data_IF_110729299862
#
_entry.id   IF_110729299862
#
_cell.length_a   1.000
_cell.length_b   1.000
_cell.length_c   1.000
_cell.angle_alpha   90.00
_cell.angle_beta   90.00
_cell.angle_gamma   90.00
#
_symmetry.space_group_name_H-M   'P 1'
#
loop_
_entity.id
_entity.type
_entity.pdbx_description
1 polymer ?
#
# COMPACT_ATOMS: atom_id res chain seq x y z
N UNK A 1 33.19 -14.10 3.15
CA UNK A 1 33.24 -14.10 1.36
C UNK A 1 34.51 -13.93 1.21
N UNK A 2 35.34 -12.78 1.77
CA UNK A 2 36.72 -12.73 1.85
C UNK A 2 36.40 -11.74 1.33
N UNK A 3 35.39 -10.49 1.28
CA UNK A 3 35.78 -9.14 0.44
C UNK A 3 35.93 -8.14 1.58
N UNK A 4 36.78 -7.15 0.76
CA UNK A 4 36.98 -5.87 2.34
C UNK A 4 36.70 -4.74 1.31
N UNK A 5 35.12 -4.21 2.46
CA UNK A 5 34.49 -2.74 1.64
C UNK A 5 35.72 -1.42 1.64
N UNK A 6 35.99 -1.28 0.41
CA UNK A 6 36.73 0.33 0.64
C UNK A 6 35.19 1.00 -0.25
N UNK A 7 34.89 2.59 0.73
CA UNK A 7 34.53 3.71 0.21
C UNK A 7 35.45 5.01 0.21
N UNK A 8 34.84 6.04 -0.87
CA UNK A 8 36.29 6.82 -1.38
C UNK A 8 34.98 7.92 -1.05
N UNK A 9 35.07 8.98 -0.16
CA UNK A 9 33.99 9.84 -0.12
C UNK A 9 34.31 10.96 -1.05
N UNK A 10 33.10 11.62 -1.58
CA UNK A 10 33.77 12.79 -2.70
C UNK A 10 34.82 13.80 -2.06
N UNK A 11 35.35 13.73 -1.00
CA UNK A 11 36.17 15.05 -0.58
C UNK A 11 37.55 14.32 -0.31
N UNK A 12 37.37 12.91 -0.23
CA UNK A 12 39.40 12.78 -0.60
C UNK A 12 39.87 13.06 -1.73
N UNK A 13 39.38 12.56 -3.02
CA UNK A 13 39.94 12.98 -4.05
C UNK A 13 40.66 14.67 -3.72
N UNK A 14 42.01 14.99 -4.55
CA UNK A 14 42.60 16.37 -4.17
C UNK A 14 41.86 17.18 -5.06
N UNK A 15 41.38 18.64 -4.72
CA UNK A 15 40.55 19.60 -5.50
C UNK A 15 39.22 19.70 -5.14
N UNK A 16 38.21 19.10 -4.26
CA UNK A 16 37.24 18.83 -3.68
C UNK A 16 37.20 19.45 -2.71
N UNK A 17 36.16 20.39 -2.46
CA UNK A 17 35.74 20.90 -1.11
C UNK A 17 34.31 21.44 -0.86
N UNK A 18 34.08 22.51 -0.21
CA UNK A 18 32.15 22.65 -0.05
C UNK A 18 31.97 23.62 -1.21
N UNK A 19 32.79 24.36 -1.76
CA UNK A 19 32.45 25.21 -3.28
C UNK A 19 32.13 24.14 -4.20
N UNK A 20 32.82 23.00 -4.46
CA UNK A 20 32.60 21.51 -5.59
C UNK A 20 31.59 21.12 -4.75
N UNK A 21 31.45 21.14 -3.72
CA UNK A 21 29.75 20.62 -3.46
C UNK A 21 28.03 21.18 -3.86
N UNK A 22 28.64 22.64 -3.04
CA UNK A 22 27.54 23.35 -3.55
C UNK A 22 27.44 24.10 -5.04
N UNK A 23 28.55 23.73 -6.28
CA UNK A 23 28.35 23.67 -7.52
C UNK A 23 28.16 22.63 -7.99
N UNK A 24 28.20 21.42 -7.72
CA UNK A 24 27.70 20.21 -8.23
C UNK A 24 26.25 20.07 -7.78
N UNK A 25 25.77 20.23 -6.72
CA UNK A 25 24.19 19.99 -5.80
C UNK A 25 23.64 21.19 -6.87
N UNK A 26 24.12 22.61 -6.91
CA UNK A 26 23.11 22.96 -8.11
C UNK A 26 23.31 22.59 -9.37
N UNK A 27 23.86 21.76 -10.04
CA UNK A 27 23.88 21.58 -11.25
C UNK A 27 22.97 20.36 -11.40
N UNK A 28 23.10 19.36 -10.51
CA UNK A 28 22.61 17.80 -10.68
C UNK A 28 21.18 17.45 -9.63
N UNK A 29 21.19 18.51 -8.67
CA UNK A 29 20.03 19.13 -7.99
C UNK A 29 20.93 17.55 -6.41
N UNK A 30 20.24 17.42 -5.32
CA UNK A 30 20.97 17.31 -4.27
C UNK A 30 20.96 15.25 -4.43
N UNK A 31 19.71 15.00 -5.07
CA UNK A 31 19.39 13.12 -4.97
C UNK A 31 20.47 13.13 -5.89
N UNK A 32 20.90 13.21 -7.16
CA UNK A 32 21.90 12.95 -7.69
C UNK A 32 23.40 13.20 -7.21
N UNK A 33 23.72 14.47 -6.71
CA UNK A 33 24.65 14.34 -5.60
C UNK A 33 24.94 13.12 -4.71
N UNK A 34 23.87 12.75 -3.78
CA UNK A 34 23.71 11.62 -3.00
C UNK A 34 23.85 10.47 -3.65
N UNK A 35 23.61 10.22 -4.94
CA UNK A 35 23.78 9.17 -5.38
C UNK A 35 25.17 8.93 -6.23
N UNK A 36 25.88 10.06 -7.06
CA UNK A 36 27.25 10.24 -7.44
C UNK A 36 28.53 10.08 -6.70
N UNK A 37 28.29 11.35 -5.77
CA UNK A 37 28.96 11.90 -4.81
C UNK A 37 29.16 10.85 -3.44
N UNK A 38 28.02 10.55 -2.53
CA UNK A 38 28.15 9.96 -1.39
C UNK A 38 27.75 8.41 -1.18
N UNK A 39 27.82 7.63 -2.63
CA UNK A 39 27.36 6.47 -2.77
C UNK A 39 26.75 5.81 -2.14
N UNK A 40 25.23 6.82 -2.34
CA UNK A 40 23.86 6.08 -1.74
C UNK A 40 23.61 5.50 -2.37
N UNK A 41 22.89 4.11 -2.58
CA UNK A 41 22.46 3.12 -3.34
C UNK A 41 21.12 3.97 -3.37
N UNK A 42 20.51 4.99 -4.51
CA UNK A 42 19.42 5.13 -4.76
C UNK A 42 18.93 4.31 -5.85
N UNK A 43 17.69 4.30 -6.14
CA UNK A 43 16.99 3.55 -7.25
C UNK A 43 16.35 4.37 -7.78
N UNK A 44 16.66 4.24 -9.40
CA UNK A 44 16.51 4.93 -10.63
C UNK A 44 15.25 5.01 -10.74
N UNK A 45 14.30 3.77 -10.32
CA UNK A 45 13.05 4.08 -10.52
C UNK A 45 12.10 4.85 -9.37
N UNK A 46 11.31 5.41 -9.97
CA UNK A 46 10.68 6.45 -9.11
C UNK A 46 9.53 5.70 -8.26
N UNK A 47 9.88 5.57 -6.99
CA UNK A 47 9.14 5.04 -5.96
C UNK A 47 7.28 6.02 -5.43
N UNK A 48 6.80 5.00 -4.91
CA UNK A 48 5.44 5.42 -4.66
C UNK A 48 5.93 6.74 -3.58
N UNK A 49 6.40 5.99 -2.91
CA UNK A 49 6.62 6.55 -1.11
C UNK A 49 8.45 7.71 -1.14
N UNK A 50 8.08 8.36 -0.81
CA UNK A 50 9.65 9.38 -1.18
C UNK A 50 10.53 8.14 0.35
N UNK A 51 11.73 7.97 -0.73
CA UNK A 51 12.64 7.17 0.30
C UNK A 51 13.36 7.81 1.56
N UNK A 52 13.41 9.04 1.83
CA UNK A 52 13.41 9.60 3.35
C UNK A 52 12.21 8.86 4.20
N UNK A 53 11.07 8.82 3.83
CA UNK A 53 10.03 8.39 4.58
C UNK A 53 9.68 6.91 4.83
N UNK A 54 10.38 6.56 3.96
CA UNK A 54 10.17 5.14 3.79
C UNK A 54 11.25 4.48 4.87
N UNK A 55 12.37 5.38 4.71
CA UNK A 55 13.89 4.91 5.86
C UNK A 55 13.26 5.12 6.57
N UNK A 56 12.59 6.25 7.17
CA UNK A 56 11.91 6.65 8.54
C UNK A 56 11.05 5.51 9.38
N UNK A 57 10.08 4.88 8.37
CA UNK A 57 9.30 4.16 8.74
C UNK A 57 9.71 2.63 8.95
N UNK A 58 10.84 2.65 8.05
CA UNK A 58 11.78 0.89 8.72
C UNK A 58 12.40 1.29 9.57
N UNK A 59 12.81 2.58 10.09
CA UNK A 59 13.10 2.42 11.71
C UNK A 59 11.95 2.34 12.66
N UNK A 60 10.81 2.78 12.21
CA UNK A 60 9.61 2.78 13.78
C UNK A 60 8.86 1.52 13.54
N UNK A 61 8.83 0.69 12.21
CA UNK A 61 8.80 -1.02 11.95
C UNK A 61 9.55 -1.45 13.44
N UNK A 62 10.96 -1.25 12.55
CA UNK A 62 11.90 -2.50 13.46
C UNK A 62 11.86 -2.69 15.07
N UNK A 63 11.28 -1.93 15.90
CA UNK A 63 10.81 -1.90 17.24
C UNK A 63 9.20 -2.76 17.58
N UNK A 64 8.82 -2.52 16.79
CA UNK A 64 7.20 -3.00 16.47
C UNK A 64 6.98 -4.48 16.16
N UNK A 65 6.57 -4.92 17.91
CA UNK A 65 6.21 -6.85 18.12
C UNK A 65 5.04 -6.73 17.73
N UNK A 66 4.26 -7.87 17.00
CA UNK A 66 2.82 -8.24 17.37
C UNK A 66 2.34 -8.65 18.85
N UNK A 67 1.24 -7.87 18.84
CA UNK A 67 0.47 -8.13 20.49
C UNK A 67 0.16 -9.77 20.67
N UNK A 68 -0.24 -10.17 19.34
CA UNK A 68 -0.87 -11.26 19.33
C UNK A 68 -0.99 -11.95 17.85
N UNK A 69 -1.31 -13.30 17.76
CA UNK A 69 -1.58 -13.51 16.66
C UNK A 69 -3.18 -15.02 17.07
N UNK A 70 -4.05 -14.70 16.23
CA UNK A 70 -5.46 -15.60 15.92
C UNK A 70 -5.06 -16.50 15.01
N UNK A 71 -4.76 -17.53 15.08
CA UNK A 71 -4.00 -17.91 14.00
C UNK A 71 -3.15 -17.70 13.27
N UNK A 72 -3.60 -17.22 12.09
CA UNK A 72 -2.12 -17.10 11.53
C UNK A 72 -2.20 -15.28 10.65
N UNK A 73 -3.51 -15.07 11.43
CA UNK A 73 -3.67 -13.90 11.79
C UNK A 73 -2.62 -12.70 12.93
N UNK A 74 -2.25 -11.39 12.37
CA UNK A 74 -0.95 -11.01 13.52
C UNK A 74 -1.42 -9.92 13.62
N UNK A 75 -1.68 -9.65 14.91
CA UNK A 75 -2.65 -8.54 15.50
C UNK A 75 -1.43 -7.43 16.15
N UNK A 76 -0.95 -6.16 15.70
CA UNK A 76 -0.21 -5.15 16.49
C UNK A 76 -1.09 -4.64 17.43
N UNK A 77 -2.29 -4.78 17.64
CA UNK A 77 -3.23 -3.63 19.11
C UNK A 77 -4.51 -4.42 18.99
N UNK A 78 -5.12 -4.50 20.07
CA UNK A 78 -6.26 -5.50 20.47
C UNK A 78 -7.03 -4.41 19.69
N UNK A 79 -8.29 -4.90 19.19
CA UNK A 79 -9.35 -4.18 19.10
C UNK A 79 -10.07 -3.39 20.00
N UNK A 80 -10.69 -2.21 19.88
CA UNK A 80 -11.15 -1.72 21.13
C UNK A 80 -12.76 -1.55 20.75
N UNK A 81 -13.44 -1.58 22.16
CA UNK A 81 -14.67 -1.06 21.54
C UNK A 81 -15.14 -0.13 20.82
N UNK A 82 -16.54 0.13 20.31
CA UNK A 82 -17.24 0.97 19.50
C UNK A 82 -16.25 1.75 18.58
N UNK A 83 -15.57 1.37 18.24
CA UNK A 83 -14.64 1.82 16.90
C UNK A 83 -14.99 1.25 15.73
N UNK A 84 -14.49 2.30 14.91
CA UNK A 84 -14.46 1.72 13.58
C UNK A 84 -13.53 0.85 12.82
N UNK A 85 -13.36 -0.30 12.05
CA UNK A 85 -12.48 -1.22 11.69
C UNK A 85 -12.72 -0.93 9.57
N UNK A 86 -11.53 -0.67 9.44
CA UNK A 86 -11.60 -0.88 7.50
C UNK A 86 -10.82 -2.28 7.35
N UNK A 87 -11.57 -3.49 6.76
CA UNK A 87 -10.54 -4.47 6.05
C UNK A 87 -10.72 -4.22 4.62
N UNK A 88 -9.49 -4.56 4.02
CA UNK A 88 -9.48 -4.68 2.70
C UNK A 88 -9.09 -6.19 2.21
N UNK A 89 -9.16 -6.65 1.65
CA UNK A 89 -9.04 -7.94 1.23
C UNK A 89 -8.42 -8.08 -0.37
N UNK A 90 -6.97 -8.30 -0.97
CA UNK A 90 -6.53 -8.85 -1.77
C UNK A 90 -6.67 -10.49 -1.87
N UNK A 91 -7.35 -11.18 -2.66
CA UNK A 91 -7.10 -12.76 -3.08
C UNK A 91 -6.46 -13.20 -3.94
N UNK A 92 -5.29 -13.86 -3.77
CA UNK A 92 -5.02 -14.69 -4.40
C UNK A 92 -5.08 -16.51 -4.90
N UNK A 93 -4.63 -17.10 -5.80
CA UNK A 93 -4.79 -18.29 -6.05
C UNK A 93 -4.70 -19.58 -4.99
N UNK A 94 -3.58 -18.81 -4.30
CA UNK A 94 -2.85 -20.35 -3.23
C UNK A 94 -1.96 -21.07 -4.05
N UNK A 95 -1.03 -20.65 -5.25
CA UNK A 95 -0.40 -20.95 -6.28
C UNK A 95 0.99 -20.69 -5.71
N UNK A 96 1.46 -20.77 -4.75
CA UNK A 96 2.21 -19.69 -4.40
C UNK A 96 3.38 -18.58 -5.27
N UNK A 97 2.63 -17.70 -5.80
CA UNK A 97 3.45 -17.21 -6.24
C UNK A 97 2.59 -15.91 -5.95
N UNK A 98 1.83 -14.85 -5.64
CA UNK A 98 0.85 -14.24 -5.40
C UNK A 98 0.59 -14.55 -4.19
N UNK A 99 -0.06 -13.55 -2.69
CA UNK A 99 -0.49 -13.71 -1.62
C UNK A 99 -1.41 -13.43 -1.59
N UNK A 100 -2.45 -14.29 -0.96
CA UNK A 100 -3.81 -13.63 -0.44
C UNK A 100 -3.50 -12.56 0.98
N UNK A 101 -3.62 -11.79 1.18
CA UNK A 101 -3.42 -10.45 1.91
C UNK A 101 -4.84 -9.72 2.56
N UNK A 102 -4.80 -9.75 3.73
CA UNK A 102 -6.02 -8.54 4.44
C UNK A 102 -5.69 -8.38 5.10
N UNK A 103 -5.60 -6.58 5.10
CA UNK A 103 -5.52 -5.53 5.64
C UNK A 103 -6.47 -4.68 6.55
N UNK A 104 -5.97 -4.75 8.19
CA UNK A 104 -7.25 -4.01 8.89
C UNK A 104 -6.86 -3.00 9.18
N UNK A 105 -7.33 -2.10 9.30
CA UNK A 105 -7.26 -0.56 10.20
C UNK A 105 -8.19 0.00 10.80
N UNK A 106 -7.96 0.87 11.94
CA UNK A 106 -8.96 1.56 12.72
C UNK A 106 -9.07 2.68 12.38
N UNK A 107 -10.15 3.06 12.05
CA UNK A 107 -10.85 4.56 11.19
C UNK A 107 -11.34 5.16 12.93
N UNK A 108 -11.11 6.89 13.33
CA UNK A 108 -10.38 7.44 12.29
C UNK A 108 -9.12 7.69 12.31
N UNK A 109 -8.02 6.89 12.99
CA UNK A 109 -7.14 6.95 13.11
C UNK A 109 -5.81 6.35 12.33
N UNK A 110 -6.76 5.49 11.36
CA UNK A 110 -5.93 4.89 10.67
C UNK A 110 -4.34 4.11 10.69
N UNK A 111 -4.81 3.58 12.02
CA UNK A 111 -3.40 2.54 12.45
C UNK A 111 -3.68 1.36 12.28
N UNK A 112 -2.51 0.53 11.18
CA UNK A 112 -3.02 -0.32 11.13
C UNK A 112 -2.77 -1.56 12.06
N UNK A 113 -3.96 -2.67 12.53
CA UNK A 113 -4.10 -3.01 13.82
C UNK A 113 -3.63 -4.41 13.22
N UNK A 114 -4.54 -5.04 11.93
CA UNK A 114 -4.04 -6.85 11.89
C UNK A 114 -3.69 -6.69 10.42
N UNK A 115 -2.94 -8.11 9.95
CA UNK A 115 -2.44 -8.06 9.18
C UNK A 115 -2.58 -9.46 9.14
N UNK A 116 -3.11 -10.48 8.08
CA UNK A 116 -2.89 -11.86 7.05
C UNK A 116 -2.38 -11.80 6.14
N UNK A 117 -1.24 -12.86 5.82
CA UNK A 117 -0.53 -13.23 4.32
C UNK A 117 -0.72 -14.64 4.44
N UNK A 118 -0.80 -15.16 3.35
CA UNK A 118 -0.23 -16.46 2.84
C UNK A 118 -0.86 -16.63 1.40
N UNK A 119 0.59 -17.39 0.50
CA UNK A 119 0.24 -17.70 -0.62
C UNK A 119 -0.40 -19.29 -1.09
N UNK A 120 -0.56 -20.03 -0.08
CA UNK A 120 -1.38 -21.53 0.11
C UNK A 120 -2.29 -21.34 0.27
N UNK A 121 -2.90 -20.60 0.52
CA UNK A 121 -4.53 -21.19 0.79
C UNK A 121 -5.57 -21.15 -0.59
N UNK A 122 -6.63 -21.93 -0.41
CA UNK A 122 -7.12 -21.41 -1.52
C UNK A 122 -8.75 -20.61 -0.98
N UNK A 123 -9.25 -19.86 -1.69
CA UNK A 123 -10.63 -19.03 -1.60
C UNK A 123 -11.61 -19.46 -0.97
N UNK A 124 -12.04 -20.37 -0.11
CA UNK A 124 -13.06 -21.27 0.99
C UNK A 124 -11.83 -20.57 2.16
N UNK A 125 -10.57 -21.52 2.23
CA UNK A 125 -9.84 -20.63 3.40
C UNK A 125 -9.79 -19.62 3.98
N UNK A 126 -9.31 -18.90 2.47
CA UNK A 126 -9.34 -17.21 2.65
C UNK A 126 -10.49 -16.72 3.15
N UNK A 127 -11.80 -17.33 2.75
CA UNK A 127 -12.94 -16.93 2.96
C UNK A 127 -13.22 -16.71 4.36
N UNK A 128 -12.58 -18.26 5.18
CA UNK A 128 -12.96 -18.56 6.66
C UNK A 128 -12.10 -17.59 7.73
N UNK A 129 -11.10 -17.18 6.74
CA UNK A 129 -9.84 -16.25 7.75
C UNK A 129 -10.54 -14.95 8.14
N UNK A 130 -11.11 -14.37 6.80
CA UNK A 130 -12.14 -12.99 6.65
C UNK A 130 -13.01 -12.88 7.66
N UNK A 131 -13.61 -14.20 7.53
CA UNK A 131 -14.87 -14.44 8.43
C UNK A 131 -14.73 -14.33 9.66
N UNK A 132 -13.63 -14.73 10.09
CA UNK A 132 -12.62 -14.83 11.55
C UNK A 132 -12.53 -13.87 11.64
N UNK A 133 -11.93 -12.93 10.97
CA UNK A 133 -11.42 -11.42 11.54
C UNK A 133 -12.83 -10.60 11.51
N UNK A 134 -13.60 -10.41 10.66
CA UNK A 134 -14.81 -9.38 10.68
C UNK A 134 -15.53 -10.09 11.93
N UNK A 135 -15.85 -11.23 12.54
CA UNK A 135 -16.26 -11.65 13.57
C UNK A 135 -15.52 -11.31 14.53
N UNK A 136 -14.34 -11.27 14.87
CA UNK A 136 -13.73 -11.09 16.04
C UNK A 136 -14.06 -9.38 16.15
N UNK A 137 -13.95 -8.75 15.10
CA UNK A 137 -14.07 -7.18 14.90
C UNK A 137 -15.49 -7.05 15.89
N UNK A 138 -16.58 -7.53 14.91
CA UNK A 138 -18.25 -7.11 15.61
C UNK A 138 -18.21 -7.64 17.36
N UNK A 139 -17.52 -8.54 17.43
CA UNK A 139 -17.38 -8.86 18.84
C UNK A 139 -16.95 -8.01 19.80
N UNK A 140 -16.43 -6.75 19.53
CA UNK A 140 -15.75 -6.22 20.49
C UNK A 140 -16.97 -5.05 20.60
N UNK A 141 -18.32 -4.70 20.12
CA UNK A 141 -19.55 -3.81 19.39
C UNK A 141 -18.54 -2.66 18.58
N UNK A 142 -18.00 -3.34 17.74
CA UNK A 142 -17.36 -2.11 16.82
C UNK A 142 -18.02 -2.25 15.33
N UNK A 143 -17.89 -0.98 14.43
CA UNK A 143 -18.38 -1.20 13.14
C UNK A 143 -17.81 -1.43 12.22
N UNK A 144 -17.64 -2.28 11.15
CA UNK A 144 -16.77 -2.84 10.42
C UNK A 144 -17.59 -2.58 8.72
N UNK A 145 -16.41 -2.33 7.92
CA UNK A 145 -16.62 -2.29 6.70
C UNK A 145 -15.32 -2.75 5.90
N UNK A 146 -15.74 -3.27 5.26
CA UNK A 146 -15.09 -4.66 4.55
C UNK A 146 -15.47 -4.36 3.18
N UNK A 147 -14.48 -5.18 1.96
CA UNK A 147 -14.51 -5.38 0.97
C UNK A 147 -13.17 -6.28 0.38
N UNK A 148 -13.33 -6.56 -1.08
CA UNK A 148 -12.45 -7.91 -1.25
C UNK A 148 -12.44 -6.78 -3.05
N UNK A 149 -11.22 -7.23 -3.24
CA UNK A 149 -10.63 -7.16 -5.08
C UNK A 149 -11.39 -7.94 -5.84
N UNK A 150 -12.19 -7.49 -6.56
CA UNK A 150 -13.21 -8.62 -7.28
C UNK A 150 -12.54 -9.42 -8.72
N UNK A 151 -11.29 -9.48 -8.72
CA UNK A 151 -10.56 -10.22 -9.51
C UNK A 151 -11.53 -11.94 -9.82
N UNK A 152 -10.58 -12.60 -10.34
CA UNK A 152 -11.79 -14.19 -10.51
C UNK A 152 -11.73 -14.89 -9.08
N UNK A 153 -10.54 -14.57 -8.50
CA UNK A 153 -10.53 -15.32 -6.91
C UNK A 153 -11.31 -14.91 -6.12
N UNK A 154 -11.08 -13.26 -6.14
CA UNK A 154 -12.28 -12.37 -5.34
C UNK A 154 -13.57 -12.38 -5.45
N UNK A 155 -13.98 -12.75 -6.77
CA UNK A 155 -15.65 -13.36 -7.12
C UNK A 155 -15.84 -14.24 -6.43
N UNK A 156 -14.55 -15.44 -6.21
CA UNK A 156 -14.89 -16.64 -5.59
C UNK A 156 -14.97 -16.52 -3.91
N UNK A 157 -14.76 -15.62 -3.65
CA UNK A 157 -14.77 -15.12 -1.75
C UNK A 157 -16.01 -14.28 -1.62
N UNK A 158 -16.24 -13.77 -2.22
CA UNK A 158 -17.45 -13.21 -2.33
C UNK A 158 -18.37 -13.63 -2.43
N UNK A 159 -18.54 -14.71 -3.63
CA UNK A 159 -19.71 -15.91 -3.91
C UNK A 159 -20.12 -16.76 -2.41
N UNK A 160 -18.78 -17.05 -2.36
CA UNK A 160 -18.98 -17.61 -0.83
C UNK A 160 -19.96 -17.05 0.76
N UNK A 161 -19.07 -15.41 0.43
CA UNK A 161 -19.66 -14.56 1.43
C UNK A 161 -21.26 -14.26 1.02
N UNK A 162 -21.75 -14.20 -0.01
CA UNK A 162 -23.05 -14.17 -0.10
C UNK A 162 -23.95 -15.57 -0.52
N UNK A 163 -23.16 -16.34 -0.33
CA UNK A 163 -23.74 -18.13 -0.03
C UNK A 163 -23.92 -18.47 1.17
N UNK A 164 -22.90 -17.49 2.42
CA UNK A 164 -22.68 -18.18 4.06
C UNK A 164 -24.37 -17.77 4.45
N UNK A 165 -24.96 -19.16 5.14
CA UNK A 165 -25.95 -18.70 6.19
C UNK A 165 -25.95 -18.21 7.57
N UNK A 166 -24.82 -17.89 7.60
CA UNK A 166 -24.18 -17.08 9.02
C UNK A 166 -22.82 -16.51 8.60
N UNK A 167 -23.15 -15.27 8.28
CA UNK A 167 -22.38 -13.89 7.49
C UNK A 167 -22.07 -13.54 8.91
N UNK A 168 -21.17 -12.86 9.06
CA UNK A 168 -21.00 -11.53 10.17
C UNK A 168 -21.99 -10.54 10.27
N UNK A 169 -22.58 -10.18 11.05
CA UNK A 169 -23.56 -9.54 11.20
C UNK A 169 -23.72 -7.95 11.20
N UNK A 170 -22.70 -7.20 11.55
CA UNK A 170 -22.75 -5.43 11.78
C UNK A 170 -21.47 -5.23 11.03
N UNK A 171 -20.63 -6.47 10.36
CA UNK A 171 -19.61 -6.06 9.29
C UNK A 171 -20.25 -5.80 7.86
N UNK A 172 -20.96 -4.69 6.95
CA UNK A 172 -21.03 -3.83 6.10
C UNK A 172 -19.85 -4.38 5.09
N UNK A 173 -20.61 -5.34 4.03
CA UNK A 173 -19.83 -5.26 2.77
C UNK A 173 -20.07 -4.07 1.58
N UNK A 174 -18.81 -3.24 1.27
CA UNK A 174 -18.75 -2.37 0.83
C UNK A 174 -18.83 -2.68 -0.94
N UNK A 175 -19.04 -2.38 -2.12
CA UNK A 175 -19.30 -2.51 -3.08
C UNK A 175 -18.97 -0.77 -4.11
N UNK A 176 -18.59 -0.74 -5.18
CA UNK A 176 -18.49 0.44 -5.60
C UNK A 176 -19.68 0.65 -6.37
N UNK A 177 -20.16 1.76 -6.36
CA UNK A 177 -21.28 2.32 -7.15
C UNK A 177 -21.03 2.10 -8.44
N UNK A 178 -22.09 1.98 -9.04
CA UNK A 178 -22.46 1.72 -10.64
C UNK A 178 -21.76 0.79 -11.52
N UNK A 179 -21.17 -0.16 -10.62
CA UNK A 179 -20.45 -1.03 -11.10
C UNK A 179 -21.26 -2.43 -11.00
N UNK A 180 -21.36 -3.05 -12.50
CA UNK A 180 -21.83 -4.28 -12.81
C UNK A 180 -21.39 -5.58 -11.57
N UNK A 181 -19.93 -5.68 -11.28
CA UNK A 181 -19.32 -6.69 -10.63
C UNK A 181 -19.62 -6.08 -9.25
N UNK A 182 -19.31 -6.97 -8.15
CA UNK A 182 -19.46 -6.79 -7.01
C UNK A 182 -18.24 -6.32 -6.31
N UNK A 183 -17.93 -5.93 -5.05
CA UNK A 183 -16.32 -5.70 -4.41
C UNK A 183 -15.60 -4.42 -5.21
N UNK A 184 -14.54 -4.42 -5.19
CA UNK A 184 -13.64 -3.30 -5.57
C UNK A 184 -13.07 -3.92 -7.24
N UNK A 185 -13.05 -3.20 -7.84
CA UNK A 185 -12.69 -3.17 -9.63
C UNK A 185 -11.36 -2.17 -9.65
N UNK A 186 -10.45 -3.12 -9.61
CA UNK A 186 -8.94 -2.49 -9.47
C UNK A 186 -8.67 -2.12 -11.49
N UNK A 187 -9.06 -0.87 -11.75
CA UNK A 187 -8.84 -0.03 -13.11
C UNK A 187 -7.68 0.81 -12.31
N UNK A 188 -6.72 0.73 -13.92
CA UNK A 188 -5.41 2.36 -13.71
C UNK A 188 -5.83 3.23 -13.46
N UNK A 189 -7.05 4.14 -13.70
CA UNK A 189 -7.68 4.94 -13.33
C UNK A 189 -7.61 4.48 -11.33
N UNK A 190 -8.59 3.87 -10.88
CA UNK A 190 -8.91 3.67 -9.47
C UNK A 190 -7.57 3.50 -8.71
N UNK A 191 -6.59 2.79 -9.01
CA UNK A 191 -5.48 2.30 -8.90
C UNK A 191 -4.51 3.53 -8.75
N UNK A 192 -4.38 4.22 -9.57
CA UNK A 192 -3.54 5.65 -9.71
C UNK A 192 -4.10 6.49 -8.32
N UNK A 193 -5.64 6.74 -8.36
CA UNK A 193 -6.31 7.32 -7.57
C UNK A 193 -5.83 7.22 -5.73
N UNK A 194 -5.87 5.59 -5.54
CA UNK A 194 -5.45 4.61 -4.28
C UNK A 194 -4.13 5.31 -3.90
N UNK A 195 -3.42 5.13 -5.06
CA UNK A 195 -1.55 5.28 -5.00
C UNK A 195 -1.47 6.41 -4.07
N UNK A 196 -2.29 7.26 -4.95
CA UNK A 196 -1.73 8.76 -4.46
C UNK A 196 -2.20 9.22 -3.33
N UNK A 197 -3.99 8.93 -2.78
CA UNK A 197 -4.01 8.93 -1.69
C UNK A 197 -3.36 8.15 -0.47
N UNK A 198 -3.14 7.04 -0.72
CA UNK A 198 -1.96 6.56 0.08
C UNK A 198 -0.45 7.23 0.18
N UNK A 199 0.34 7.10 -0.59
CA UNK A 199 1.15 8.49 -0.76
C UNK A 199 1.20 9.41 0.02
N UNK A 200 0.17 10.26 0.29
CA UNK A 200 -0.22 11.47 0.71
C UNK A 200 -0.67 11.11 2.29
N UNK A 201 -1.36 9.95 2.51
CA UNK A 201 -1.83 9.21 4.02
C UNK A 201 -0.25 9.14 5.01
N UNK A 202 0.46 8.63 3.85
CA UNK A 202 1.56 7.83 4.65
C UNK A 202 2.78 9.05 5.29
N UNK A 203 3.10 9.93 4.26
CA UNK A 203 3.97 11.00 3.89
C UNK A 203 3.53 11.89 4.96
N UNK A 204 2.17 12.52 4.70
CA UNK A 204 1.45 13.30 6.07
C UNK A 204 1.41 12.99 7.53
N UNK A 205 2.15 11.61 7.46
CA UNK A 205 1.62 10.61 8.63
C UNK A 205 0.23 11.08 9.30
N UNK A 206 -0.31 11.02 8.55
CA UNK A 206 -2.05 10.50 8.42
C UNK A 206 -2.41 8.59 8.73
N UNK A 207 -1.83 8.06 8.42
CA UNK A 207 -2.13 6.61 8.22
C UNK A 207 -0.86 5.79 9.00
N UNK A 208 -0.93 4.84 9.69
CA UNK A 208 0.51 4.11 10.51
C UNK A 208 0.52 2.90 10.08
N UNK A 209 1.45 2.57 9.21
CA UNK A 209 1.81 1.25 8.47
C UNK A 209 2.60 0.67 10.09
N UNK A 210 2.31 -0.58 10.55
CA UNK A 210 3.17 -1.03 11.54
C UNK A 210 3.85 -2.51 10.58
N UNK A 211 3.33 -2.96 9.85
CA UNK A 211 3.87 -3.95 9.01
C UNK A 211 5.26 -3.80 8.26
N UNK A 212 6.06 -4.66 8.95
CA UNK A 212 7.36 -5.22 8.42
C UNK A 212 7.36 -5.55 6.58
N UNK A 213 6.08 -6.36 6.38
CA UNK A 213 6.16 -6.83 5.03
C UNK A 213 5.61 -5.74 4.05
N UNK A 214 4.85 -4.84 4.12
CA UNK A 214 4.33 -4.05 3.96
C UNK A 214 4.91 -2.97 3.38
N UNK A 215 5.82 -2.34 4.94
CA UNK A 215 6.82 -1.60 4.12
C UNK A 215 7.80 -1.80 3.24
N UNK A 216 8.04 -3.45 2.94
CA UNK A 216 9.63 -4.14 2.52
C UNK A 216 8.80 -3.87 1.04
N UNK A 217 7.23 -4.24 0.37
CA UNK A 217 6.63 -4.18 -0.48
C UNK A 217 6.66 -1.91 -0.78
N UNK A 218 6.52 -1.59 -0.12
CA UNK A 218 6.59 0.01 -0.63
C UNK A 218 8.12 0.64 -0.87
N UNK A 219 9.22 -0.28 -0.91
CA UNK A 219 9.78 -0.35 -1.05
C UNK A 219 10.57 -0.44 -2.19
N UNK A 220 9.42 -1.67 -3.17
CA UNK A 220 10.10 -2.16 -3.79
C UNK A 220 8.71 -1.85 -5.17
N UNK A 221 8.11 -0.77 -4.67
CA UNK A 221 6.64 0.15 -5.57
C UNK A 221 7.15 1.00 -6.29
N UNK A 222 7.04 0.74 -7.66
CA UNK A 222 7.83 1.70 -8.38
C UNK A 222 6.90 2.20 -9.75
N UNK A 223 7.07 3.48 -10.13
CA UNK A 223 6.49 3.47 -11.29
C UNK A 223 6.75 3.19 -12.84
N UNK A 224 5.75 2.15 -13.20
CA UNK A 224 5.83 1.55 -14.59
C UNK A 224 4.45 1.81 -15.30
N UNK A 225 4.54 2.36 -16.82
CA UNK A 225 3.56 2.44 -17.74
C UNK A 225 2.63 3.62 -17.14
N UNK A 226 2.68 4.23 -16.62
CA UNK A 226 1.46 5.35 -15.87
C UNK A 226 0.77 4.51 -14.94
N UNK A 227 1.23 3.75 -14.17
CA UNK A 227 1.07 2.98 -12.82
C UNK A 227 1.69 2.99 -11.83
N UNK A 228 1.56 2.07 -11.00
CA UNK A 228 2.43 1.86 -9.83
C UNK A 228 2.90 0.15 -10.08
N UNK A 229 3.82 -0.85 -10.04
CA UNK A 229 3.96 -2.17 -9.71
C UNK A 229 5.20 -2.51 -8.69
N UNK A 230 4.63 -3.44 -7.73
CA UNK A 230 6.10 -4.38 -8.33
C UNK A 230 7.40 -4.55 -9.00
N UNK A 231 8.72 -4.05 -8.18
CA UNK A 231 9.89 -4.11 -9.37
C UNK A 231 9.93 -5.75 -9.25
N UNK A 232 9.95 -6.42 -10.68
CA UNK A 232 10.49 -7.86 -10.85
C UNK A 232 11.12 -8.74 -9.69
N UNK A 233 10.31 -9.68 -9.45
CA UNK A 233 10.89 -10.11 -8.29
C UNK A 233 10.23 -9.86 -7.00
N UNK A 234 10.05 -8.74 -6.96
CA UNK A 234 9.40 -8.47 -5.40
C UNK A 234 7.71 -8.81 -5.55
N UNK A 235 6.82 -8.41 -4.58
CA UNK A 235 5.25 -8.89 -4.31
C UNK A 235 5.16 -7.42 -3.97
N UNK A 236 3.47 -7.17 -4.08
CA UNK A 236 3.05 -5.83 -3.70
C UNK A 236 1.14 -6.33 -3.18
N UNK A 237 1.19 -7.38 -2.97
CA UNK A 237 0.08 -7.62 -2.52
C UNK A 237 -0.83 -7.23 -1.11
N UNK A 238 0.31 -7.03 -0.55
CA UNK A 238 -0.30 -6.11 1.14
C UNK A 238 -0.12 -4.96 0.45
N UNK A 239 0.36 -3.93 -0.56
CA UNK A 239 -0.23 -2.84 -1.16
C UNK A 239 -1.37 -2.59 -1.43
N UNK A 240 -1.66 -3.81 -2.15
CA UNK A 240 -2.96 -3.92 -3.32
C UNK A 240 -4.42 -3.94 -2.06
N UNK A 241 -3.95 -5.16 -0.96
CA UNK A 241 -5.06 -4.74 0.00
C UNK A 241 -5.11 -3.51 0.46
N UNK A 242 -3.98 -2.62 0.85
CA UNK A 242 -3.80 -1.31 1.32
C UNK A 242 -4.72 -0.03 0.03
N UNK A 243 -4.58 -0.57 -0.90
CA UNK A 243 -5.55 0.27 -2.22
C UNK A 243 -6.88 -0.02 -1.72
N UNK A 244 -7.17 -1.24 -1.69
CA UNK A 244 -8.89 -1.66 -1.13
C UNK A 244 -9.20 -0.75 -0.13
N UNK A 245 -7.89 -0.42 1.18
CA UNK A 245 -8.52 0.27 1.86
C UNK A 245 -8.96 1.78 1.98
N UNK A 246 -8.14 2.25 0.70
CA UNK A 246 -8.12 3.54 0.46
C UNK A 246 -9.48 3.69 -0.70
N UNK A 247 -9.87 2.86 -1.42
CA UNK A 247 -11.38 2.62 -2.07
C UNK A 247 -12.55 2.45 -1.43
N UNK A 248 -12.39 1.59 0.10
CA UNK A 248 -13.44 1.71 0.98
C UNK A 248 -13.34 3.02 1.69
N UNK A 249 -12.13 3.70 2.28
CA UNK A 249 -12.52 4.84 2.32
C UNK A 249 -12.97 6.16 1.37
N UNK A 250 -12.49 5.99 0.29
CA UNK A 250 -13.15 7.21 -0.78
C UNK A 250 -15.36 6.62 -0.79
N UNK A 251 -15.30 5.34 -0.74
CA UNK A 251 -17.04 4.55 -0.79
C UNK A 251 -17.49 5.29 0.38
N UNK A 252 -16.85 4.90 1.76
CA UNK A 252 -17.48 5.53 2.84
C UNK A 252 -17.82 7.04 3.25
N UNK A 253 -16.66 8.00 2.42
CA UNK A 253 -16.79 9.40 2.20
C UNK A 253 -17.77 10.06 1.70
N UNK A 254 -18.33 9.11 1.31
CA UNK A 254 -20.17 9.31 0.24
C UNK A 254 -21.16 9.50 1.43
N UNK A 255 -20.67 8.81 2.99
CA UNK A 255 -22.17 8.93 3.99
C UNK A 255 -21.34 9.09 4.96
N UNK A 256 -20.34 8.97 5.30
CA UNK A 256 -19.56 9.57 6.61
C UNK A 256 -19.03 10.88 6.76
N UNK A 257 -19.44 12.12 7.61
CA UNK A 257 -19.06 12.88 7.58
C UNK A 257 -17.35 12.94 8.03
N UNK A 258 -16.49 11.84 8.88
CA UNK A 258 -15.20 11.99 9.34
C UNK A 258 -14.62 11.49 7.82
N UNK A 259 -14.81 10.79 6.95
CA UNK A 259 -14.47 9.93 5.61
C UNK A 259 -14.85 10.90 4.80
N UNK A 260 -15.46 12.01 4.98
CA UNK A 260 -15.43 12.93 3.66
C UNK A 260 -14.33 14.11 4.57
N UNK A 261 -14.43 14.32 6.04
CA UNK A 261 -13.33 15.58 6.00
C UNK A 261 -11.95 14.86 5.55
N UNK A 262 -11.74 13.80 5.72
CA UNK A 262 -10.26 13.42 5.27
C UNK A 262 -9.87 13.15 3.97
N UNK A 263 -10.47 12.64 3.65
CA UNK A 263 -10.82 12.85 1.67
C UNK A 263 -10.96 14.36 1.11
N UNK A 264 -11.09 15.63 1.75
CA UNK A 264 -12.07 16.73 1.19
C UNK A 264 -10.39 17.38 1.54
N UNK A 265 -9.81 17.26 2.82
CA UNK A 265 -8.66 17.57 3.26
C UNK A 265 -7.40 17.30 2.06
N UNK A 266 -7.53 16.57 1.22
CA UNK A 266 -6.78 15.58 0.06
C UNK A 266 -7.46 16.61 -1.17
N UNK A 267 -8.72 17.52 -1.33
CA UNK A 267 -8.93 17.82 -2.92
C UNK A 267 -8.58 19.15 -2.85
N UNK A 268 -8.42 19.81 -1.59
CA UNK A 268 -8.57 21.25 -1.72
C UNK A 268 -6.73 21.32 -2.66
N UNK A 269 -6.02 21.04 -2.24
CA UNK A 269 -4.17 21.09 -2.56
C UNK A 269 -3.49 20.74 -3.65
N UNK A 270 -4.28 19.50 -4.42
CA UNK A 270 -3.59 19.07 -5.73
C UNK A 270 -3.72 18.50 -6.56
N UNK A 271 -4.94 18.88 -6.91
CA UNK A 271 -5.65 17.42 -8.03
C UNK A 271 -6.68 18.06 -9.26
N UNK A 272 -6.20 18.76 -10.97
CA UNK A 272 -7.03 18.50 -11.89
C UNK A 272 -6.89 17.88 -13.13
N UNK A 273 -7.82 16.76 -12.93
CA UNK A 273 -8.15 16.24 -14.19
C UNK A 273 -6.73 16.22 -15.46
N UNK A 274 -6.77 17.51 -15.42
CA UNK A 274 -5.71 17.64 -17.06
C UNK A 274 -3.88 17.00 -17.09
N UNK A 275 -3.59 16.54 -15.32
CA UNK A 275 -2.36 15.90 -15.43
C UNK A 275 -2.43 14.57 -15.75
N UNK A 276 -3.69 14.19 -16.27
CA UNK A 276 -3.77 12.94 -17.19
C UNK A 276 -3.24 13.18 -18.29
N UNK A 277 -1.90 13.17 -19.41
CA UNK A 277 -2.01 13.24 -20.32
C UNK A 277 -1.13 12.28 -20.57
N UNK A 278 -1.91 10.73 -21.15
CA UNK A 278 -1.57 10.04 -22.04
C UNK A 278 -0.49 10.18 -22.99
N UNK A 279 1.13 10.10 -22.64
CA UNK A 279 2.45 10.53 -23.43
C UNK A 279 2.70 8.58 -23.84
N UNK A 280 1.67 8.87 -25.23
CA UNK A 280 2.02 7.54 -25.63
C UNK A 280 2.94 7.59 -26.97
N UNK A 281 4.39 8.40 -26.48
CA UNK A 281 5.00 8.31 -27.38
C UNK A 281 6.63 7.83 -26.96
N UNK A 282 6.56 6.68 -26.05
CA UNK A 282 7.71 5.86 -26.18
C UNK A 282 8.79 6.10 -28.04
N UNK A 283 9.96 6.68 -27.86
CA UNK A 283 10.59 7.17 -29.10
C UNK A 283 10.65 5.36 -29.81
N UNK A 284 10.59 5.33 -30.73
CA UNK A 284 10.57 4.01 -31.29
C UNK A 284 12.20 3.62 -31.35
N UNK A 285 12.76 2.57 -31.10
CA UNK A 285 14.60 2.41 -31.58
C UNK A 285 14.38 2.19 -33.18
N UNK A 286 15.49 3.23 -33.55
CA UNK A 286 15.75 3.55 -34.89
C UNK A 286 16.56 2.32 -35.49
N UNK A 287 15.67 1.75 -36.36
CA UNK A 287 16.63 0.62 -36.82
C UNK A 287 17.68 1.25 -37.99
N UNK A 288 19.02 0.79 -37.51
CA UNK A 288 20.10 1.35 -38.75
C UNK A 288 19.91 0.15 -39.31
N UNK A 289 19.76 0.20 -41.00
CA UNK A 289 20.47 -0.08 -41.70
C UNK A 289 21.65 -0.02 -42.10
#
# INVERSE_FOLDING_TARGET
>A
NGFFPIEVKWDQPPGRGELFKEDQISKIGDRKWRQEYECEFLSTEALLIDSLVLLNLTKIVADIKPEFKMREVVFWRKPQRDKTYLVGMDPATGSGTDFTVIEVFEFPSMEQVAEFRSNTMSSPEAYVILKNILRYLESTGSSVYFSVENNGVGEGVIALYQADERPPVYAEFVSEEGKKRIGMTTTKKSKMRACMNLKEMIEKNTMKIVSHLFVQELKEYTRKAGSYCARTGSTDDCISAGLIIMRLLYEIGSFEQAAFDKLHFFEDDSWSDEDYVESDDAPTPMSFM
#
